data_IF_501929564998
#
_entry.id   IF_501929564998
#
_cell.length_a   1.000
_cell.length_b   1.000
_cell.length_c   1.000
_cell.angle_alpha   90.00
_cell.angle_beta   90.00
_cell.angle_gamma   90.00
#
_symmetry.space_group_name_H-M   'P 1'
#
loop_
_entity.id
_entity.type
_entity.pdbx_description
1 polymer ?
#
# COMPACT_ATOMS: atom_id res chain seq x y z
N UNK A 1 -69.25 55.08 -6.89
CA UNK A 1 -68.51 53.51 -7.82
C UNK A 1 -69.45 53.97 -9.25
N UNK A 2 -68.84 53.53 -10.26
CA UNK A 2 -69.49 53.34 -11.79
C UNK A 2 -69.61 52.23 -11.42
N UNK A 3 -71.09 51.46 -12.18
CA UNK A 3 -70.19 50.13 -12.33
C UNK A 3 -69.42 49.61 -13.24
N UNK A 4 -68.24 48.44 -13.57
CA UNK A 4 -67.61 47.88 -14.52
C UNK A 4 -68.56 47.90 -15.68
N UNK A 5 -68.37 48.08 -16.65
CA UNK A 5 -68.84 48.15 -18.46
C UNK A 5 -68.76 46.56 -18.50
N UNK A 6 -69.18 45.73 -19.11
CA UNK A 6 -69.11 44.31 -20.07
C UNK A 6 -68.12 44.50 -20.63
N UNK A 7 -67.59 45.41 -20.96
CA UNK A 7 -66.06 45.46 -21.94
C UNK A 7 -64.86 45.19 -20.98
N UNK A 8 -65.24 45.99 -19.52
CA UNK A 8 -63.74 45.85 -18.38
C UNK A 8 -64.05 44.43 -17.66
N UNK A 9 -65.28 43.75 -17.73
CA UNK A 9 -65.65 42.33 -17.12
C UNK A 9 -64.87 41.15 -18.09
N UNK A 10 -65.75 41.73 -19.70
CA UNK A 10 -64.94 40.94 -19.93
C UNK A 10 -63.37 40.45 -20.16
N UNK A 11 -62.65 41.61 -20.44
CA UNK A 11 -60.93 41.73 -20.46
C UNK A 11 -60.36 41.41 -18.77
N UNK A 12 -61.11 41.95 -17.91
CA UNK A 12 -61.13 40.63 -16.77
C UNK A 12 -61.53 39.18 -16.60
N UNK A 13 -61.76 38.92 -17.15
CA UNK A 13 -62.32 37.19 -17.37
C UNK A 13 -61.26 36.77 -18.04
N UNK A 14 -60.82 37.53 -19.50
CA UNK A 14 -59.70 36.91 -20.20
C UNK A 14 -58.57 36.93 -19.52
N UNK A 15 -58.23 38.02 -18.46
CA UNK A 15 -57.29 37.85 -17.34
C UNK A 15 -56.64 37.09 -16.59
N UNK A 16 -57.86 36.71 -16.18
CA UNK A 16 -58.06 35.53 -15.14
C UNK A 16 -57.68 33.95 -15.88
N UNK A 17 -58.03 34.23 -17.41
CA UNK A 17 -58.07 32.77 -18.22
C UNK A 17 -56.95 32.62 -18.14
N UNK A 18 -56.20 33.59 -18.64
CA UNK A 18 -54.81 33.55 -18.73
C UNK A 18 -54.01 33.42 -17.59
N UNK A 19 -54.53 33.69 -16.88
CA UNK A 19 -53.83 33.75 -15.17
C UNK A 19 -53.76 31.91 -14.68
N UNK A 20 -55.06 31.55 -15.11
CA UNK A 20 -55.55 29.73 -14.55
C UNK A 20 -54.59 28.91 -15.74
N UNK A 21 -54.39 28.99 -17.01
CA UNK A 21 -53.88 28.55 -17.85
C UNK A 21 -52.28 28.63 -16.87
N UNK A 22 -51.57 29.69 -16.84
CA UNK A 22 -50.47 29.47 -16.36
C UNK A 22 -50.18 28.86 -15.00
N UNK A 23 -51.19 29.01 -14.20
CA UNK A 23 -51.06 28.29 -12.80
C UNK A 23 -51.05 27.08 -13.24
N UNK A 24 -51.61 26.35 -13.70
CA UNK A 24 -51.92 24.86 -14.50
C UNK A 24 -50.84 24.13 -14.88
N UNK A 25 -50.08 25.04 -15.86
CA UNK A 25 -48.87 24.81 -16.42
C UNK A 25 -47.89 24.65 -15.48
N UNK A 26 -47.82 25.72 -14.47
CA UNK A 26 -46.80 25.85 -13.29
C UNK A 26 -46.90 24.67 -12.47
N UNK A 27 -48.26 24.30 -12.35
CA UNK A 27 -48.56 23.06 -10.87
C UNK A 27 -48.07 21.49 -12.01
N UNK A 28 -48.12 21.57 -13.09
CA UNK A 28 -48.04 19.99 -13.63
C UNK A 28 -46.39 20.16 -13.51
N UNK A 29 -45.97 21.27 -13.78
CA UNK A 29 -44.17 21.76 -13.68
C UNK A 29 -44.00 21.14 -12.49
N UNK A 30 -44.38 21.35 -11.47
CA UNK A 30 -44.19 21.13 -9.92
C UNK A 30 -44.29 19.66 -9.67
N UNK A 31 -45.69 19.24 -10.35
CA UNK A 31 -45.91 17.75 -10.48
C UNK A 31 -44.33 17.07 -10.78
N UNK A 32 -44.47 17.47 -11.55
CA UNK A 32 -42.97 16.56 -12.54
C UNK A 32 -41.99 16.70 -11.81
N UNK A 33 -41.75 18.09 -10.96
CA UNK A 33 -40.65 18.01 -10.21
C UNK A 33 -40.66 17.63 -9.25
N UNK A 34 -41.41 17.21 -8.64
CA UNK A 34 -41.76 16.04 -6.99
C UNK A 34 -41.76 14.81 -7.12
N UNK A 35 -42.33 13.78 -8.38
CA UNK A 35 -41.98 12.87 -9.25
C UNK A 35 -40.54 12.80 -8.99
N UNK A 36 -39.99 13.27 -9.84
CA UNK A 36 -38.53 12.88 -10.24
C UNK A 36 -37.59 13.01 -8.75
N UNK A 37 -38.23 13.91 -7.85
CA UNK A 37 -36.98 14.14 -6.45
C UNK A 37 -37.16 13.21 -5.32
N UNK A 38 -38.41 12.47 -6.14
CA UNK A 38 -39.24 11.17 -5.18
C UNK A 38 -38.19 9.75 -5.61
N UNK A 39 -38.41 9.68 -6.75
CA UNK A 39 -37.49 8.81 -7.12
C UNK A 39 -36.02 9.11 -6.93
N UNK A 40 -35.63 9.97 -7.27
CA UNK A 40 -34.31 10.29 -6.77
C UNK A 40 -33.80 10.11 -4.92
N UNK A 41 -35.12 10.50 -4.47
CA UNK A 41 -34.44 9.88 -3.10
C UNK A 41 -35.36 8.81 -2.63
N UNK A 42 -35.77 7.65 -3.66
CA UNK A 42 -35.94 6.41 -3.33
C UNK A 42 -34.51 5.74 -3.93
N UNK A 43 -33.94 6.18 -4.81
CA UNK A 43 -32.73 5.71 -5.34
C UNK A 43 -31.56 5.57 -4.27
N UNK A 44 -31.70 6.91 -3.58
CA UNK A 44 -30.44 6.98 -2.71
C UNK A 44 -30.63 6.31 -1.92
N UNK A 45 -32.18 6.25 -0.74
CA UNK A 45 -32.05 4.93 0.20
C UNK A 45 -32.13 3.80 -0.06
N UNK A 46 -31.98 2.81 -1.40
CA UNK A 46 -31.89 1.59 -1.30
C UNK A 46 -29.71 2.09 -1.60
N UNK A 47 -29.88 2.66 -1.82
CA UNK A 47 -28.15 2.71 -1.82
C UNK A 47 -27.60 3.26 -0.30
N UNK A 48 -27.77 3.63 0.27
CA UNK A 48 -27.51 3.66 1.40
C UNK A 48 -28.15 2.49 1.99
N UNK A 49 -29.00 1.50 2.16
CA UNK A 49 -29.08 0.21 2.75
C UNK A 49 -28.43 -0.55 2.02
N UNK A 50 -28.17 -0.30 1.10
CA UNK A 50 -26.67 -1.13 0.21
C UNK A 50 -25.23 -1.10 1.20
N UNK A 51 -24.70 -0.28 1.50
CA UNK A 51 -24.15 0.66 1.45
C UNK A 51 -24.10 0.47 3.25
N UNK A 52 -24.88 0.25 3.88
CA UNK A 52 -24.91 -0.11 5.33
C UNK A 52 -24.65 -1.64 5.42
N UNK A 53 -25.32 -2.41 4.80
CA UNK A 53 -25.21 -4.35 4.31
C UNK A 53 -23.74 -4.11 4.46
N UNK A 54 -23.39 -3.41 3.65
CA UNK A 54 -21.31 -3.65 3.07
C UNK A 54 -20.61 -3.59 4.08
N UNK A 55 -21.21 -2.71 4.79
CA UNK A 55 -19.91 -1.70 6.21
C UNK A 55 -20.53 -3.22 7.25
N UNK A 56 -21.97 -3.62 7.80
CA UNK A 56 -22.04 -4.53 8.44
C UNK A 56 -20.76 -5.79 7.93
N UNK A 57 -20.73 -6.17 6.72
CA UNK A 57 -20.04 -7.32 6.59
C UNK A 57 -18.65 -7.07 6.43
N UNK A 58 -18.30 -5.58 6.05
CA UNK A 58 -16.84 -5.40 6.74
C UNK A 58 -16.48 -5.84 7.51
N UNK A 59 -17.13 -5.07 8.84
CA UNK A 59 -17.02 -5.21 10.46
C UNK A 59 -17.05 -6.72 10.74
N UNK A 60 -17.98 -7.14 10.42
CA UNK A 60 -18.06 -9.03 10.26
C UNK A 60 -16.34 -9.56 10.52
N UNK A 61 -16.09 -9.14 9.43
CA UNK A 61 -14.62 -10.17 8.71
C UNK A 61 -13.87 -9.40 9.00
N UNK A 62 -13.63 -8.35 9.52
CA UNK A 62 -12.91 -7.28 10.56
C UNK A 62 -12.78 -8.20 11.90
N UNK A 63 -13.93 -8.47 12.34
CA UNK A 63 -13.94 -8.88 13.45
C UNK A 63 -13.20 -10.37 13.71
N UNK A 64 -13.78 -11.78 12.87
CA UNK A 64 -12.85 -12.72 12.61
C UNK A 64 -11.65 -12.39 12.28
N UNK A 65 -10.50 -11.37 11.50
CA UNK A 65 -9.45 -12.01 10.91
C UNK A 65 -8.95 -11.20 12.43
N UNK A 66 -9.40 -10.27 13.48
CA UNK A 66 -8.61 -10.11 14.75
C UNK A 66 -8.89 -10.92 15.70
N UNK A 67 -9.96 -11.95 15.40
CA UNK A 67 -10.01 -13.15 16.53
C UNK A 67 -8.59 -13.79 15.98
N UNK A 68 -8.52 -14.18 14.46
CA UNK A 68 -7.58 -15.31 13.81
C UNK A 68 -6.44 -14.74 14.40
N UNK A 69 -6.26 -13.76 14.27
CA UNK A 69 -4.79 -12.87 14.72
C UNK A 69 -4.48 -13.48 15.78
N UNK A 70 -5.56 -13.10 16.82
CA UNK A 70 -5.33 -13.09 18.53
C UNK A 70 -5.04 -15.20 18.62
N UNK A 71 -5.50 -15.59 18.26
CA UNK A 71 -5.67 -17.01 18.14
C UNK A 71 -4.03 -17.69 17.44
N UNK A 72 -3.89 -16.78 16.09
CA UNK A 72 -2.69 -16.93 15.90
C UNK A 72 -1.17 -16.75 16.93
N UNK A 73 -1.44 -15.45 17.32
CA UNK A 73 -0.48 -14.92 18.22
C UNK A 73 -0.36 -15.89 19.68
N UNK A 74 -1.63 -16.68 19.84
CA UNK A 74 -1.56 -17.44 21.04
C UNK A 74 -0.73 -18.65 20.57
N UNK A 75 -1.04 -19.17 19.57
CA UNK A 75 -0.21 -20.36 18.98
C UNK A 75 1.24 -20.49 18.78
N UNK A 76 1.41 -19.39 18.50
CA UNK A 76 3.10 -18.29 18.39
C UNK A 76 3.63 -18.61 19.41
N UNK A 77 3.37 -17.74 20.82
CA UNK A 77 3.67 -17.99 21.94
C UNK A 77 3.61 -19.63 22.43
N UNK A 78 2.68 -20.51 22.12
CA UNK A 78 2.98 -21.48 22.99
C UNK A 78 3.51 -22.42 22.11
N UNK A 79 3.93 -21.93 21.26
CA UNK A 79 5.29 -22.61 19.93
C UNK A 79 6.57 -22.29 20.81
N UNK A 80 6.45 -20.85 20.63
CA UNK A 80 7.64 -20.25 21.69
C UNK A 80 8.27 -20.41 22.97
N UNK A 81 7.24 -20.92 23.83
CA UNK A 81 7.33 -21.66 24.69
C UNK A 81 7.83 -22.65 25.31
N UNK A 82 7.19 -23.31 24.38
CA UNK A 82 8.10 -25.10 23.90
C UNK A 82 9.42 -24.99 23.80
N UNK A 83 9.82 -24.23 22.69
CA UNK A 83 11.05 -24.50 21.87
C UNK A 83 12.20 -23.51 23.22
N UNK A 84 12.47 -23.29 24.17
CA UNK A 84 13.51 -23.13 24.86
C UNK A 84 14.64 -24.50 25.50
N UNK A 85 15.46 -25.02 24.48
CA UNK A 85 16.23 -25.12 25.11
C UNK A 85 17.62 -23.80 24.79
N UNK A 86 18.07 -23.93 25.44
CA UNK A 86 19.48 -22.25 25.74
C UNK A 86 19.96 -22.66 24.71
N UNK A 87 19.78 -21.71 23.49
CA UNK A 87 20.89 -21.36 22.54
C UNK A 87 21.21 -19.86 22.44
N UNK A 88 22.13 -19.17 21.96
CA UNK A 88 22.70 -18.21 22.18
C UNK A 88 22.22 -17.05 21.04
N UNK A 89 20.64 -16.92 21.04
CA UNK A 89 20.54 -15.88 19.82
C UNK A 89 20.83 -14.64 19.95
N UNK A 90 21.65 -14.19 19.07
CA UNK A 90 22.08 -12.79 18.90
C UNK A 90 20.99 -12.30 18.54
N UNK A 91 20.37 -10.88 18.54
CA UNK A 91 18.89 -10.43 18.10
C UNK A 91 18.91 -10.14 16.58
N UNK A 92 18.72 -10.90 15.81
CA UNK A 92 18.73 -11.39 14.58
C UNK A 92 17.93 -9.56 14.01
N UNK A 93 17.93 -8.99 13.19
CA UNK A 93 17.23 -7.67 12.86
C UNK A 93 16.17 -7.90 11.91
N UNK A 94 14.96 -7.29 11.80
CA UNK A 94 14.25 -7.30 10.43
C UNK A 94 14.54 -7.53 9.19
N UNK A 95 15.68 -6.83 8.31
CA UNK A 95 16.33 -7.16 7.43
C UNK A 95 17.18 -8.42 7.22
N UNK A 96 18.17 -8.92 8.42
CA UNK A 96 18.62 -10.35 8.70
C UNK A 96 17.79 -11.34 8.26
N UNK A 97 16.71 -11.05 8.76
CA UNK A 97 15.35 -12.00 8.71
C UNK A 97 14.74 -12.26 7.24
N UNK A 98 14.63 -10.87 7.03
CA UNK A 98 13.91 -10.99 5.05
C UNK A 98 14.80 -11.20 4.30
N UNK A 99 16.38 -11.60 4.46
CA UNK A 99 17.14 -12.21 3.62
C UNK A 99 17.18 -13.98 4.05
N UNK A 100 17.08 -14.40 5.03
CA UNK A 100 16.74 -16.08 5.74
C UNK A 100 15.11 -16.45 4.73
N UNK A 101 14.67 -15.56 4.58
CA UNK A 101 13.12 -16.04 4.09
C UNK A 101 13.24 -17.03 2.81
N UNK A 102 12.41 -17.95 3.19
CA UNK A 102 11.97 -19.27 2.18
C UNK A 102 11.14 -19.13 0.88
N UNK A 103 11.85 -19.45 0.03
CA UNK A 103 11.43 -19.30 -1.10
C UNK A 103 9.93 -18.46 -1.26
N UNK A 104 8.83 -19.54 -0.84
CA UNK A 104 7.55 -20.09 -0.51
C UNK A 104 7.18 -18.32 -0.14
N UNK A 105 8.13 -18.02 0.57
CA UNK A 105 7.76 -16.70 1.36
C UNK A 105 7.83 -15.12 1.09
N UNK A 106 9.03 -15.60 -0.50
CA UNK A 106 9.18 -14.17 -1.23
C UNK A 106 8.51 -14.09 -2.40
N UNK A 107 7.03 -14.82 -2.35
CA UNK A 107 6.37 -14.32 -3.47
C UNK A 107 5.83 -13.73 -2.60
N UNK A 108 5.00 -13.13 -1.17
CA UNK A 108 4.73 -12.59 -0.84
C UNK A 108 5.13 -10.94 -0.19
N UNK A 109 6.22 -11.11 -1.17
CA UNK A 109 7.47 -9.85 -0.61
C UNK A 109 6.61 -8.17 -1.81
N UNK A 110 5.95 -6.82 -1.45
CA UNK A 110 6.42 -6.21 -2.21
C UNK A 110 7.39 -6.23 -3.01
N UNK A 111 7.42 -5.29 -4.59
CA UNK A 111 8.63 -5.19 -5.16
C UNK A 111 9.59 -4.54 -4.95
N UNK A 112 9.32 -3.69 -4.02
CA UNK A 112 10.32 -2.49 -2.60
C UNK A 112 11.27 -3.76 -1.98
N UNK A 113 10.33 -4.72 -0.92
CA UNK A 113 10.80 -5.27 -0.02
C UNK A 113 11.84 -6.48 -0.82
N UNK A 114 11.54 -7.16 -2.00
CA UNK A 114 12.54 -7.99 -2.90
C UNK A 114 13.91 -6.95 -2.96
N UNK A 115 13.29 -5.64 -3.96
CA UNK A 115 14.51 -4.96 -4.19
C UNK A 115 15.77 -5.01 -2.58
N UNK A 116 15.07 -4.43 -1.72
CA UNK A 116 15.83 -3.87 -0.33
C UNK A 116 16.37 -5.27 -0.42
N UNK A 117 15.93 -6.88 0.30
CA UNK A 117 16.71 -7.43 -0.22
C UNK A 117 17.51 -7.89 -0.98
N UNK A 118 17.75 -7.81 -2.10
CA UNK A 118 18.74 -7.65 -3.07
C UNK A 118 19.82 -7.21 -3.12
N UNK A 119 19.83 -6.40 -2.54
CA UNK A 119 20.82 -5.17 -1.93
C UNK A 119 21.65 -5.81 -0.98
N UNK A 120 20.78 -5.67 0.37
CA UNK A 120 20.95 -5.93 1.57
C UNK A 120 22.52 -7.67 1.65
N UNK A 121 21.59 -8.63 0.63
CA UNK A 121 21.85 -9.88 0.77
C UNK A 121 23.77 -10.03 0.07
N UNK A 122 24.26 -9.13 -0.69
CA UNK A 122 25.30 -8.96 -1.82
C UNK A 122 25.75 -7.36 -1.14
N UNK A 123 25.77 -6.92 -0.28
CA UNK A 123 26.17 -5.54 0.29
C UNK A 123 27.45 -5.00 -0.09
N UNK A 124 28.21 -5.73 0.67
CA UNK A 124 29.82 -5.77 0.62
C UNK A 124 30.20 -5.76 -1.06
N UNK A 125 29.45 -6.22 -2.23
CA UNK A 125 29.67 -6.17 -3.62
C UNK A 125 29.55 -4.35 -3.95
N UNK A 126 28.48 -3.92 -4.11
CA UNK A 126 28.36 -3.10 -4.22
C UNK A 126 28.27 -1.63 -3.21
N UNK A 127 28.40 -1.57 -1.87
CA UNK A 127 28.89 -0.76 -0.65
C UNK A 127 30.62 0.27 -0.59
N UNK A 128 30.62 1.28 -0.24
CA UNK A 128 31.81 1.85 -0.61
C UNK A 128 32.31 1.90 0.93
N UNK A 129 33.41 1.23 0.94
CA UNK A 129 33.88 1.54 2.63
C UNK A 129 34.21 2.84 3.25
N UNK A 130 33.80 3.23 4.34
CA UNK A 130 33.62 4.43 5.11
C UNK A 130 34.06 3.97 6.39
N UNK A 131 34.37 5.35 7.09
CA UNK A 131 35.06 5.02 8.41
C UNK A 131 33.97 5.01 9.27
N UNK A 132 32.71 5.26 8.95
CA UNK A 132 31.16 4.55 9.32
C UNK A 132 30.44 3.52 9.55
N UNK A 133 31.22 2.50 8.77
CA UNK A 133 31.29 1.24 7.91
C UNK A 133 31.01 1.42 6.37
N UNK A 134 29.65 0.67 5.87
CA UNK A 134 29.71 0.71 4.54
C UNK A 134 28.63 1.45 3.57
N UNK A 135 29.11 2.62 2.86
CA UNK A 135 28.13 3.42 2.56
C UNK A 135 27.42 3.04 1.13
N UNK A 136 26.58 3.34 0.88
CA UNK A 136 25.56 2.96 -0.19
C UNK A 136 24.53 4.54 -0.90
N UNK A 137 24.88 4.53 -2.16
CA UNK A 137 24.18 6.34 -2.26
C UNK A 137 23.44 5.85 -3.48
N UNK A 138 22.06 6.98 -4.06
CA UNK A 138 21.23 7.13 -4.56
C UNK A 138 21.87 5.69 -5.93
N UNK A 139 22.77 6.79 -6.87
CA UNK A 139 23.01 5.96 -8.03
C UNK A 139 23.80 4.76 -7.95
N UNK A 140 24.31 4.21 -7.06
CA UNK A 140 24.71 2.85 -7.18
C UNK A 140 23.54 1.56 -6.98
N UNK A 141 22.55 2.08 -5.75
CA UNK A 141 21.15 1.55 -5.89
C UNK A 141 20.28 1.48 -6.94
N UNK A 142 20.56 2.74 -8.15
CA UNK A 142 20.09 2.94 -9.38
C UNK A 142 20.85 1.84 -10.48
N UNK A 143 22.07 1.82 -10.15
CA UNK A 143 22.51 0.99 -10.89
C UNK A 143 22.81 -0.72 -10.85
N UNK A 144 22.38 -0.56 -9.34
CA UNK A 144 22.41 -2.49 -9.06
C UNK A 144 20.82 -3.07 -9.75
N UNK A 145 20.17 -2.16 -9.26
CA UNK A 145 18.98 -2.26 -9.81
C UNK A 145 18.18 -2.19 -11.24
N UNK A 146 19.29 -1.47 -12.00
CA UNK A 146 19.09 -1.54 -13.07
C UNK A 146 19.34 -2.73 -13.89
N UNK A 147 20.75 -3.28 -13.17
CA UNK A 147 21.49 -4.74 -13.36
C UNK A 147 20.94 -6.14 -13.58
N UNK A 148 19.75 -5.86 -11.87
CA UNK A 148 18.76 -7.00 -11.24
C UNK A 148 17.65 -6.81 -12.47
N UNK A 149 17.47 -6.18 -13.07
CA UNK A 149 15.63 -5.94 -13.80
C UNK A 149 15.63 -5.59 -15.26
N UNK A 150 16.70 -5.56 -15.92
CA UNK A 150 17.29 -4.85 -17.68
C UNK A 150 16.46 -3.52 -17.69
N UNK A 151 16.08 -2.53 -16.74
CA UNK A 151 15.37 -1.13 -16.79
C UNK A 151 15.52 -0.59 -15.85
N UNK A 152 15.89 0.96 -16.00
CA UNK A 152 16.44 2.11 -15.23
C UNK A 152 15.14 1.93 -14.15
N UNK A 153 15.19 2.06 -12.20
CA UNK A 153 14.25 2.33 -11.56
C UNK A 153 13.74 3.98 -11.43
N UNK A 154 12.52 3.93 -11.52
CA UNK A 154 12.14 5.65 -10.71
C UNK A 154 12.86 5.87 -9.66
N UNK A 155 13.39 7.44 -9.61
CA UNK A 155 14.17 7.66 -8.36
C UNK A 155 13.04 7.59 -7.33
N UNK A 156 11.70 7.30 -7.33
CA UNK A 156 11.07 7.25 -5.99
C UNK A 156 11.00 5.68 -5.72
N UNK A 157 11.16 5.23 -6.66
CA UNK A 157 12.07 3.59 -6.62
C UNK A 157 12.78 3.11 -5.61
N UNK A 158 14.15 3.78 -5.75
CA UNK A 158 15.19 4.01 -5.17
C UNK A 158 14.85 4.65 -4.05
N UNK A 159 14.35 5.83 -3.40
CA UNK A 159 13.92 6.17 -2.35
C UNK A 159 13.24 5.51 -1.40
N UNK A 160 12.23 5.25 -2.10
CA UNK A 160 11.78 3.69 -1.55
C UNK A 160 12.49 2.25 -0.48
N UNK A 161 13.14 2.44 -1.61
CA UNK A 161 14.16 1.21 -0.87
C UNK A 161 15.36 1.33 -0.28
N UNK A 162 15.92 2.35 0.04
CA UNK A 162 16.33 3.27 0.83
C UNK A 162 15.44 3.31 2.36
N UNK A 163 14.77 3.60 1.99
CA UNK A 163 13.44 3.76 3.50
C UNK A 163 13.53 2.03 4.11
N UNK A 164 13.31 1.59 3.16
CA UNK A 164 13.32 -0.10 3.45
C UNK A 164 14.00 -0.69 4.18
N UNK A 165 15.36 0.01 3.99
CA UNK A 165 16.86 -0.87 4.61
C UNK A 165 16.83 -0.14 5.37
N UNK A 166 16.38 1.38 6.09
CA UNK A 166 16.85 1.80 7.29
C UNK A 166 15.93 1.48 8.37
N UNK A 167 14.58 1.12 7.56
CA UNK A 167 13.50 1.05 8.80
C UNK A 167 13.47 -0.71 9.31
N UNK A 168 14.20 -1.60 8.23
CA UNK A 168 14.43 -2.96 8.52
C UNK A 168 15.47 -3.28 8.94
N UNK A 169 16.67 -2.33 8.99
CA UNK A 169 18.05 -2.14 9.60
C UNK A 169 18.21 -1.98 10.79
N UNK A 170 17.15 -1.51 11.40
CA UNK A 170 17.01 -0.73 12.77
C UNK A 170 18.31 -0.03 12.74
N UNK A 171 19.31 -0.39 14.25
CA UNK A 171 20.23 0.53 14.84
C UNK A 171 21.93 0.54 13.66
N UNK A 172 21.90 -0.37 13.49
CA UNK A 172 23.21 -1.01 12.63
C UNK A 172 23.16 -0.17 10.72
N UNK A 173 21.46 0.39 10.65
CA UNK A 173 21.58 0.85 9.18
C UNK A 173 20.74 2.54 9.62
N UNK A 174 21.63 3.19 9.02
CA UNK A 174 21.10 4.82 8.77
C UNK A 174 20.99 5.40 7.71
N UNK A 175 19.88 6.39 7.54
CA UNK A 175 20.40 7.20 6.36
C UNK A 175 20.36 8.45 6.38
N UNK A 176 22.00 8.84 5.77
CA UNK A 176 22.49 10.41 5.86
C UNK A 176 22.44 11.06 4.88
N UNK A 177 21.80 12.60 4.27
CA UNK A 177 21.53 13.50 3.99
C UNK A 177 22.48 14.74 3.98
N UNK A 178 23.54 14.48 2.95
CA UNK A 178 24.95 15.39 2.68
C UNK A 178 24.82 16.19 1.25
N UNK A 179 24.78 17.27 1.64
CA UNK A 179 25.02 18.43 0.54
C UNK A 179 23.99 17.80 -0.67
N UNK A 180 23.09 17.69 -0.83
CA UNK A 180 21.67 16.99 -1.51
C UNK A 180 21.75 15.85 -1.64
N UNK A 181 22.60 14.66 -1.47
CA UNK A 181 22.71 13.85 -1.81
C UNK A 181 22.23 12.61 -0.61
N UNK A 182 21.59 11.78 -0.36
CA UNK A 182 21.35 10.52 0.39
C UNK A 182 22.15 9.69 -0.16
N UNK A 183 22.52 8.80 1.39
CA UNK A 183 23.46 7.53 1.59
C UNK A 183 22.89 7.02 2.44
N UNK A 184 22.58 5.56 2.21
CA UNK A 184 21.93 4.27 3.08
C UNK A 184 23.86 3.81 3.77
N UNK A 185 24.02 4.01 4.95
CA UNK A 185 25.59 3.44 5.98
C UNK A 185 25.22 2.01 7.16
N UNK A 186 25.71 1.20 6.22
CA UNK A 186 25.35 0.08 7.26
C UNK A 186 26.60 0.26 7.99
N UNK A 187 26.28 -0.85 9.27
CA UNK A 187 27.95 -0.43 10.48
C UNK A 187 28.00 -1.76 10.06
N UNK A 188 29.49 -2.22 10.12
CA UNK A 188 30.57 -3.46 9.83
C UNK A 188 30.02 -4.42 10.87
N UNK A 189 29.62 -4.08 12.17
CA UNK A 189 28.80 -5.17 12.63
C UNK A 189 27.89 -6.34 11.88
N UNK A 190 26.65 -5.09 10.96
CA UNK A 190 25.50 -5.36 10.57
C UNK A 190 25.77 -6.02 9.15
N UNK A 191 26.93 -5.47 8.46
CA UNK A 191 27.17 -6.32 7.22
C UNK A 191 27.73 -7.20 7.77
N UNK A 192 28.46 -7.77 8.23
CA UNK A 192 29.14 -9.33 8.97
C UNK A 192 28.03 -10.14 9.04
N UNK A 193 27.12 -9.89 9.96
CA UNK A 193 25.70 -10.36 10.05
C UNK A 193 24.99 -10.69 9.08
N UNK A 194 24.70 -9.99 7.85
CA UNK A 194 23.89 -9.78 6.70
C UNK A 194 24.65 -10.94 5.62
N UNK A 195 26.28 -10.87 6.01
CA UNK A 195 27.14 -11.56 4.55
C UNK A 195 26.94 -13.43 5.69
N UNK A 196 26.77 -13.58 6.62
CA UNK A 196 27.10 -14.62 7.48
C UNK A 196 25.25 -15.39 7.03
N UNK A 197 24.42 -14.60 7.13
CA UNK A 197 23.51 -14.97 6.38
C UNK A 197 22.40 -15.16 5.41
N UNK A 198 23.25 -14.55 4.30
CA UNK A 198 23.17 -15.21 2.57
C UNK A 198 23.82 -16.82 2.73
N UNK A 199 23.48 -17.46 1.96
CA UNK A 199 23.76 -18.96 1.98
C UNK A 199 24.91 -18.96 0.71
N UNK A 200 26.02 -18.99 0.87
CA UNK A 200 26.69 -18.96 0.25
C UNK A 200 26.80 -19.09 -1.22
N UNK A 201 26.31 -17.63 -2.43
CA UNK A 201 26.01 -18.49 -3.47
C UNK A 201 26.91 -17.99 -4.33
N UNK A 202 27.63 -19.66 -4.75
CA UNK A 202 28.96 -19.24 -5.61
C UNK A 202 29.82 -19.35 -5.28
N UNK A 203 30.93 -20.53 -5.22
CA UNK A 203 31.70 -21.34 -5.65
C UNK A 203 31.38 -21.80 -6.04
N UNK A 204 30.90 -21.31 -8.02
CA UNK A 204 30.87 -22.89 -8.94
C UNK A 204 31.70 -23.80 -8.97
N UNK A 205 31.28 -25.13 -7.92
CA UNK A 205 31.87 -26.11 -7.81
C UNK A 205 31.82 -26.86 -9.27
N UNK A 206 33.07 -26.85 -10.46
CA UNK A 206 33.07 -27.23 -11.49
C UNK A 206 32.87 -28.75 -11.28
N UNK A 207 32.45 -29.78 -10.28
CA UNK A 207 32.22 -31.24 -10.91
C UNK A 207 30.16 -31.54 -11.16
N UNK A 208 29.59 -30.13 -11.20
CA UNK A 208 28.29 -30.52 -11.28
C UNK A 208 28.20 -30.61 -13.08
N UNK A 209 29.07 -30.66 -14.24
CA UNK A 209 28.81 -30.36 -15.15
C UNK A 209 29.57 -31.70 -16.04
N UNK A 210 29.51 -32.66 -15.34
CA UNK A 210 30.03 -34.15 -15.86
C UNK A 210 29.11 -35.12 -15.83
N UNK A 211 27.89 -35.49 -15.19
CA UNK A 211 27.05 -36.19 -14.98
C UNK A 211 26.05 -36.48 -16.09
N UNK A 212 25.57 -35.47 -16.82
CA UNK A 212 24.65 -35.49 -17.99
C UNK A 212 25.89 -35.45 -19.49
N UNK A 213 25.76 -36.97 -19.92
CA UNK A 213 25.62 -37.15 -20.88
C UNK A 213 26.25 -38.60 -20.98
N UNK A 214 25.79 -40.16 -20.82
CA UNK A 214 25.59 -41.19 -21.41
C UNK A 214 24.12 -42.12 -21.00
#
# INVERSE_FOLDING_TARGET
MTKPSIEDLAARIDELEDRVDELEADTEQLEATVDAQAETIASQRDQLAHYETRTQELEAELDAATDHRKHLQQRLYAVESRDTPTDETTPTSPLQQLIRLPSKARSKLTANQERARFIAKDIREYATNVPAGFALDSSTIRTVLHAKEGRTPHTQTVSRVMDFLDDLGKEGVKIVKRRGTKRVIFSEHVVSELAETAPSSGKSSITDVVMGWR
#
